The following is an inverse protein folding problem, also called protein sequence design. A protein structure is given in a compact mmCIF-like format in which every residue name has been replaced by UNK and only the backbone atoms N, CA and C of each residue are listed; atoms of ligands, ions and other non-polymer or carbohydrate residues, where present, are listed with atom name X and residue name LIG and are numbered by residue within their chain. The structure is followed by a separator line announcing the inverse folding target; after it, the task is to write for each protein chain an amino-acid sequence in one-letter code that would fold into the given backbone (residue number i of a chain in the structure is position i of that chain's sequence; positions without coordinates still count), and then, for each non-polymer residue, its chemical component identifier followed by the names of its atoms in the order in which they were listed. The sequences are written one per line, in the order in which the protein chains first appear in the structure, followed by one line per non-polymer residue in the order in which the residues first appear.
data_IF_522154304858
#
_entry.id   IF_522154304858
#
_cell.length_a   1.000
_cell.length_b   1.000
_cell.length_c   1.000
_cell.angle_alpha   90.00
_cell.angle_beta   90.00
_cell.angle_gamma   90.00
#
_symmetry.space_group_name_H-M   'P 1'
#
loop_
_entity.id
_entity.type
_entity.pdbx_description
1 polymer ?
#
# COMPACT_ATOMS: atom_id res chain seq x y z
N UNK A 1 9.17 17.90 -29.64
CA UNK A 1 9.24 16.42 -29.23
C UNK A 1 7.93 16.07 -28.60
N UNK A 2 7.28 15.48 -29.41
CA UNK A 2 5.84 14.99 -29.36
C UNK A 2 5.10 14.43 -28.30
N UNK A 3 4.77 15.03 -27.25
CA UNK A 3 4.17 14.35 -26.13
C UNK A 3 3.37 12.86 -26.60
N UNK A 4 3.63 11.84 -26.65
CA UNK A 4 2.50 10.45 -27.45
C UNK A 4 1.45 10.55 -26.03
N UNK A 5 0.86 11.18 -26.80
CA UNK A 5 -1.17 11.24 -25.97
C UNK A 5 -1.57 9.49 -25.96
N UNK A 6 -1.12 9.33 -24.63
CA UNK A 6 -1.56 8.30 -23.96
C UNK A 6 -3.05 8.02 -23.72
N UNK A 7 -4.11 8.02 -24.62
CA UNK A 7 -5.54 7.56 -24.95
C UNK A 7 -6.09 6.03 -24.10
N UNK A 8 -5.18 5.81 -23.66
CA UNK A 8 -5.23 3.81 -22.87
C UNK A 8 -5.63 4.36 -22.16
N UNK A 9 -6.82 3.35 -21.33
CA UNK A 9 -7.83 3.49 -20.20
C UNK A 9 -6.29 2.41 -19.27
N UNK A 10 -5.72 1.77 -19.85
CA UNK A 10 -4.77 0.80 -18.71
C UNK A 10 -3.70 1.82 -17.57
N UNK A 11 -2.61 0.71 -16.89
CA UNK A 11 -2.06 1.39 -16.15
C UNK A 11 -1.09 2.38 -17.13
N UNK A 12 -0.26 3.44 -16.34
CA UNK A 12 0.96 3.93 -17.30
C UNK A 12 2.23 3.51 -16.89
N UNK A 13 3.17 2.63 -17.60
CA UNK A 13 4.59 2.37 -17.45
C UNK A 13 5.64 3.50 -16.92
N UNK A 14 6.58 3.56 -16.35
CA UNK A 14 7.36 4.12 -16.47
C UNK A 14 8.14 4.29 -17.92
N UNK A 15 8.16 3.17 -18.04
CA UNK A 15 9.12 3.12 -19.38
C UNK A 15 10.71 3.50 -19.21
N UNK A 16 10.98 3.62 -18.45
CA UNK A 16 12.57 4.26 -18.23
C UNK A 16 13.41 3.08 -17.44
N UNK A 17 14.28 1.95 -18.12
CA UNK A 17 14.84 0.91 -18.10
C UNK A 17 15.96 1.40 -16.35
N UNK A 18 16.52 2.65 -17.18
CA UNK A 18 17.42 3.37 -15.98
C UNK A 18 17.05 3.46 -14.56
N UNK A 19 16.05 3.63 -14.17
CA UNK A 19 14.81 2.85 -12.92
C UNK A 19 15.26 1.67 -12.54
N UNK A 20 15.90 0.98 -13.27
CA UNK A 20 15.81 -0.59 -12.66
C UNK A 20 14.96 -1.50 -12.20
N UNK A 21 14.88 -1.61 -10.99
CA UNK A 21 14.08 -2.48 -10.52
C UNK A 21 12.51 -2.15 -10.64
N UNK A 22 12.26 -0.44 -10.40
CA UNK A 22 10.82 0.76 -9.85
C UNK A 22 10.59 0.18 -11.70
N UNK A 23 11.16 0.26 -13.03
CA UNK A 23 10.38 -0.03 -13.71
C UNK A 23 9.87 -1.44 -14.06
N UNK A 24 10.89 -2.64 -13.72
CA UNK A 24 10.48 -3.74 -13.67
C UNK A 24 9.07 -3.73 -12.85
N UNK A 25 8.96 -3.44 -12.28
CA UNK A 25 7.36 -3.12 -10.63
C UNK A 25 6.09 -2.68 -11.55
N UNK A 26 6.71 -1.75 -12.30
CA UNK A 26 6.17 -0.46 -13.39
C UNK A 26 5.11 -1.78 -13.95
N UNK A 27 6.08 -2.52 -15.00
CA UNK A 27 5.91 -3.58 -16.08
C UNK A 27 4.68 -4.07 -15.60
N UNK A 28 5.38 -4.81 -14.81
CA UNK A 28 4.49 -6.01 -13.78
C UNK A 28 2.83 -5.59 -13.12
N UNK A 29 2.76 -4.34 -12.85
CA UNK A 29 1.85 -3.82 -12.75
C UNK A 29 0.74 -3.60 -13.81
N UNK A 30 1.20 -2.87 -14.91
CA UNK A 30 0.50 -2.92 -15.95
C UNK A 30 0.08 -4.35 -16.57
N UNK A 31 1.00 -5.54 -16.85
CA UNK A 31 0.20 -6.40 -17.09
C UNK A 31 -0.68 -7.19 -16.21
N UNK A 32 -0.89 -6.75 -14.97
CA UNK A 32 -2.27 -7.62 -14.03
C UNK A 32 -3.53 -7.17 -14.58
N UNK A 33 -3.97 -8.04 -14.67
CA UNK A 33 -5.50 -8.53 -14.65
C UNK A 33 -6.23 -7.85 -13.29
N UNK A 34 -5.93 -7.84 -12.19
CA UNK A 34 -6.38 -7.68 -11.28
C UNK A 34 -6.22 -5.76 -11.44
N UNK A 35 -6.26 -5.40 -11.50
CA UNK A 35 -6.46 -3.66 -11.99
C UNK A 35 -7.75 -3.12 -13.04
N UNK A 36 -8.66 -3.36 -12.87
CA UNK A 36 -9.54 -3.27 -14.02
C UNK A 36 -9.85 -1.46 -14.61
N UNK A 37 -9.41 -1.56 -16.10
CA UNK A 37 -9.48 -0.27 -16.62
C UNK A 37 -10.75 0.60 -16.12
N UNK A 38 -11.59 0.31 -15.87
CA UNK A 38 -12.89 0.72 -14.90
C UNK A 38 -12.37 1.56 -13.82
N UNK A 39 -11.68 0.76 -13.11
CA UNK A 39 -11.19 1.49 -12.02
C UNK A 39 -10.34 2.78 -11.93
N UNK A 40 -9.35 1.96 -12.85
CA UNK A 40 -8.06 3.63 -13.25
C UNK A 40 -8.73 4.78 -13.80
N UNK A 41 -9.54 4.32 -14.99
CA UNK A 41 -10.88 5.81 -15.06
C UNK A 41 -11.56 6.24 -14.08
N UNK A 42 -12.10 5.55 -13.16
CA UNK A 42 -12.81 6.43 -12.46
C UNK A 42 -11.58 7.23 -11.83
N UNK A 43 -10.43 6.34 -11.12
CA UNK A 43 -9.57 7.00 -10.09
C UNK A 43 -9.22 8.57 -10.97
N UNK A 44 -8.71 8.18 -12.15
CA UNK A 44 -7.76 9.88 -13.43
C UNK A 44 -9.66 10.79 -13.33
N UNK A 45 -10.82 10.16 -13.56
CA UNK A 45 -11.82 11.26 -13.55
C UNK A 45 -11.92 11.96 -12.54
N UNK A 46 -11.58 12.05 -11.23
CA UNK A 46 -11.75 12.75 -10.06
C UNK A 46 -10.30 14.13 -10.22
N UNK A 47 -10.07 15.43 -9.41
CA UNK A 47 -9.35 16.14 -9.58
C UNK A 47 -8.24 16.02 -8.66
N UNK A 48 -8.77 14.92 -7.76
CA UNK A 48 -7.77 14.89 -6.57
C UNK A 48 -7.80 13.28 -6.41
N UNK A 49 -6.10 12.65 -6.17
CA UNK A 49 -6.37 12.03 -5.74
C UNK A 49 -6.07 11.46 -4.26
N UNK A 50 -6.92 10.30 -3.28
CA UNK A 50 -6.90 10.12 -1.76
C UNK A 50 -5.78 8.90 -1.74
N UNK A 51 -4.48 9.26 -1.22
CA UNK A 51 -3.63 7.56 -0.69
C UNK A 51 -3.40 7.83 0.62
N UNK A 52 -3.92 6.41 1.45
CA UNK A 52 -3.66 5.90 2.65
C UNK A 52 -2.60 4.86 2.78
N UNK A 53 -1.49 4.88 3.53
CA UNK A 53 -0.50 4.04 3.80
C UNK A 53 -0.03 3.27 5.03
N UNK A 54 0.01 2.57 5.11
CA UNK A 54 1.16 1.94 6.51
C UNK A 54 1.29 0.46 6.38
N UNK A 55 2.76 0.14 7.30
CA UNK A 55 3.87 -0.41 7.02
C UNK A 55 4.01 -1.39 7.92
N UNK A 56 4.16 -2.92 7.39
CA UNK A 56 4.18 -3.82 8.47
C UNK A 56 5.07 -4.57 8.50
N UNK A 57 5.74 -5.27 9.17
CA UNK A 57 6.88 -6.43 8.65
C UNK A 57 8.17 -5.81 9.19
N UNK A 58 8.22 -4.49 10.55
CA UNK A 58 9.48 -4.20 10.55
C UNK A 58 10.49 -4.88 11.25
N UNK A 59 9.87 -6.00 12.00
CA UNK A 59 10.53 -6.81 12.93
C UNK A 59 11.58 -7.22 12.78
N UNK A 60 12.38 -7.76 13.68
CA UNK A 60 14.00 -8.18 13.33
C UNK A 60 13.99 -9.77 12.51
N UNK A 61 12.64 -10.66 13.11
CA UNK A 61 12.62 -12.11 12.70
C UNK A 61 11.43 -11.98 11.40
N UNK A 62 10.79 -11.06 10.81
CA UNK A 62 10.03 -10.66 9.34
C UNK A 62 10.97 -11.00 8.33
N UNK A 63 11.17 -12.23 7.50
CA UNK A 63 11.42 -12.19 6.32
C UNK A 63 11.42 -10.81 5.27
N UNK A 64 9.78 -10.54 5.34
CA UNK A 64 9.24 -9.22 4.09
C UNK A 64 8.84 -8.14 5.19
N UNK A 65 9.21 -7.10 4.62
CA UNK A 65 8.54 -5.83 4.84
C UNK A 65 7.49 -5.37 3.94
N UNK A 66 6.68 -5.23 4.46
CA UNK A 66 5.08 -4.69 3.82
C UNK A 66 4.85 -3.38 4.14
N UNK A 67 4.48 -2.86 2.45
CA UNK A 67 4.07 -1.92 2.15
C UNK A 67 3.19 -1.77 1.54
N UNK A 68 1.61 -1.21 2.29
CA UNK A 68 0.37 -0.89 1.56
C UNK A 68 0.13 0.15 1.37
N UNK A 69 -0.26 0.89 0.41
CA UNK A 69 -1.47 1.78 -0.49
C UNK A 69 -2.52 1.68 -0.83
N UNK A 70 -3.35 2.59 -0.15
CA UNK A 70 -4.74 2.59 -0.60
C UNK A 70 -5.36 3.87 -1.38
N UNK A 71 -5.66 3.62 -2.55
CA UNK A 71 -5.78 4.63 -3.17
C UNK A 71 -7.62 5.20 -4.17
N UNK A 72 -8.01 6.23 -3.42
CA UNK A 72 -9.22 5.89 -3.61
C UNK A 72 -9.49 8.03 -4.04
N UNK A 73 -10.52 8.55 -4.11
CA UNK A 73 -11.09 9.70 -4.60
C UNK A 73 -12.26 10.41 -3.51
N UNK A 74 -12.31 11.41 -3.35
CA UNK A 74 -13.74 11.63 -2.01
C UNK A 74 -14.90 11.12 -2.69
N UNK A 75 -15.19 11.34 -3.98
CA UNK A 75 -16.48 10.32 -4.53
C UNK A 75 -16.42 9.03 -4.15
N UNK A 76 -15.36 8.09 -4.12
CA UNK A 76 -15.03 6.87 -3.47
C UNK A 76 -15.14 6.33 -1.97
N UNK A 77 -15.15 7.24 -1.58
CA UNK A 77 -14.97 7.04 0.15
C UNK A 77 -16.42 7.27 0.30
N UNK A 78 -17.38 7.95 -0.13
CA UNK A 78 -18.75 8.53 0.35
C UNK A 78 -19.63 6.63 0.83
N UNK A 79 -19.62 5.88 0.02
CA UNK A 79 -20.54 5.00 0.66
C UNK A 79 -19.86 4.20 1.93
N UNK A 80 -18.18 3.78 1.83
CA UNK A 80 -17.73 3.44 2.77
C UNK A 80 -18.27 4.48 4.27
N UNK A 81 -17.60 5.77 4.22
CA UNK A 81 -18.25 6.89 5.59
C UNK A 81 -19.79 6.86 5.91
N UNK A 82 -20.48 6.38 5.07
CA UNK A 82 -21.59 6.00 5.60
C UNK A 82 -21.62 5.09 6.47
N UNK A 83 -21.65 3.46 6.11
CA UNK A 83 -21.79 2.51 6.80
C UNK A 83 -20.63 2.48 7.90
N UNK A 84 -19.42 3.07 7.93
CA UNK A 84 -18.83 3.51 8.91
C UNK A 84 -18.89 3.70 9.80
N UNK A 85 -19.32 4.71 9.55
CA UNK A 85 -20.55 5.58 10.88
C UNK A 85 -21.45 4.84 11.74
N UNK A 86 -22.27 3.80 10.80
CA UNK A 86 -23.17 3.02 11.21
C UNK A 86 -22.61 2.26 11.84
N UNK A 87 -21.37 1.21 11.79
CA UNK A 87 -20.67 0.63 12.77
C UNK A 87 -19.94 1.02 13.66
N UNK A 88 -19.35 2.41 13.93
CA UNK A 88 -18.80 3.13 14.77
C UNK A 88 -20.27 3.37 15.90
N UNK A 89 -21.57 3.83 15.43
CA UNK A 89 -22.69 3.62 16.24
C UNK A 89 -23.10 2.66 17.02
N UNK A 90 -22.75 1.51 16.08
CA UNK A 90 -23.35 -0.10 16.63
C UNK A 90 -21.80 -0.69 17.53
N UNK A 91 -21.33 -1.24 16.67
CA UNK A 91 -19.99 -2.53 17.48
C UNK A 91 -18.93 -2.05 18.00
N UNK A 92 -18.48 -1.25 16.87
CA UNK A 92 -17.20 -0.93 17.50
C UNK A 92 -16.65 0.14 18.35
N UNK A 93 -17.60 1.57 18.30
CA UNK A 93 -17.86 2.12 18.84
C UNK A 93 -16.93 4.08 18.57
N UNK A 94 -17.16 4.79 19.21
CA UNK A 94 -16.33 6.21 18.77
C UNK A 94 -15.43 6.15 18.95
N UNK A 95 -14.33 5.56 19.40
CA UNK A 95 -12.79 6.10 19.98
C UNK A 95 -12.23 4.88 19.50
N UNK A 96 -12.30 3.95 19.09
CA UNK A 96 -11.84 2.51 18.79
C UNK A 96 -10.70 2.71 17.31
N UNK A 97 -9.84 2.92 17.53
CA UNK A 97 -8.82 2.86 16.20
C UNK A 97 -9.16 1.22 16.07
N UNK A 98 -9.16 1.18 14.48
CA UNK A 98 -8.94 -0.39 13.98
C UNK A 98 -7.60 -0.57 13.66
N UNK A 99 -7.36 -1.61 14.00
CA UNK A 99 -6.06 -1.60 13.64
C UNK A 99 -5.07 -2.95 13.69
N UNK A 100 -4.36 -3.69 13.03
CA UNK A 100 -4.00 -4.92 12.83
C UNK A 100 -3.47 -5.64 14.49
N UNK A 101 -2.47 -4.96 15.01
CA UNK A 101 -1.74 -5.11 16.23
C UNK A 101 -3.31 -5.14 17.44
N UNK A 102 -3.63 -4.07 17.64
CA UNK A 102 -4.83 -3.92 18.21
C UNK A 102 -6.12 -4.96 18.46
N UNK A 103 -6.35 -6.12 17.12
CA UNK A 103 -6.65 -6.89 17.42
C UNK A 103 -7.01 -8.67 18.26
N UNK A 104 -6.15 -8.19 19.11
CA UNK A 104 -6.17 -9.08 20.25
C UNK A 104 -7.13 -8.01 21.70
N UNK A 105 -7.57 -7.09 21.11
CA UNK A 105 -9.11 -6.54 21.84
C UNK A 105 -10.43 -7.43 21.68
N UNK A 106 -11.06 -7.58 22.13
CA UNK A 106 -12.29 -8.69 22.19
C UNK A 106 -13.03 -8.09 21.38
N UNK A 107 -13.61 -6.64 21.35
CA UNK A 107 -14.76 -5.37 20.65
C UNK A 107 -13.95 -5.19 19.30
N UNK A 108 -12.80 -5.02 18.98
CA UNK A 108 -11.92 -5.05 17.80
C UNK A 108 -12.46 -6.23 16.73
N UNK A 109 -11.85 -7.28 17.56
CA UNK A 109 -11.77 -9.17 16.84
C UNK A 109 -12.93 -9.15 16.43
N UNK A 110 -14.63 -8.61 17.36
CA UNK A 110 -16.18 -9.17 16.69
C UNK A 110 -16.09 -8.22 15.74
N UNK A 111 -15.57 -6.95 15.70
CA UNK A 111 -15.97 -5.88 14.71
C UNK A 111 -15.08 -6.45 13.99
N UNK A 112 -14.18 -6.60 12.74
CA UNK A 112 -13.71 -6.73 12.23
C UNK A 112 -13.90 -7.22 11.07
N UNK A 113 -14.81 -8.41 11.36
CA UNK A 113 -15.39 -8.77 9.96
C UNK A 113 -16.71 -8.00 9.06
N UNK A 114 -17.21 -7.52 10.28
CA UNK A 114 -18.20 -6.08 9.91
C UNK A 114 -17.27 -4.66 9.21
N UNK A 115 -16.02 -4.45 9.70
CA UNK A 115 -15.63 -3.63 9.27
C UNK A 115 -14.70 -3.66 8.21
N UNK A 116 -14.33 -4.29 7.90
CA UNK A 116 -13.87 -5.41 6.26
C UNK A 116 -14.93 -5.60 5.24
N UNK A 117 -16.06 -6.08 6.01
CA UNK A 117 -17.41 -5.87 5.17
C UNK A 117 -17.80 -4.57 4.15
N UNK A 118 -17.32 -3.25 5.44
CA UNK A 118 -17.66 -1.98 4.58
C UNK A 118 -16.67 -1.51 3.84
N UNK A 119 -15.65 -2.02 4.28
CA UNK A 119 -14.22 -1.43 3.22
C UNK A 119 -14.74 -2.47 1.71
N UNK A 120 -15.85 -2.91 1.07
CA UNK A 120 -16.08 -3.26 -0.03
C UNK A 120 -16.61 -2.37 -0.60
N UNK A 121 -17.30 -1.00 -0.17
CA UNK A 121 -17.63 0.27 -0.16
C UNK A 121 -16.68 1.35 -1.07
N UNK A 122 -15.55 1.01 -0.32
CA UNK A 122 -14.41 1.66 -1.06
C UNK A 122 -13.91 1.38 -2.61
N UNK A 123 -14.59 2.55 -3.40
CA UNK A 123 -14.23 2.72 -4.80
C UNK A 123 -12.89 3.00 -5.00
N UNK A 124 -11.39 1.74 -5.11
CA UNK A 124 -10.24 2.27 -5.63
C UNK A 124 -8.90 1.30 -5.53
N UNK A 125 -8.38 1.50 -5.16
CA UNK A 125 -7.28 0.21 -5.58
C UNK A 125 -6.16 -0.13 -4.08
N UNK A 126 -6.49 -1.10 -3.27
CA UNK A 126 -5.27 -1.58 -2.14
C UNK A 126 -4.17 -2.19 -2.80
N UNK A 127 -2.88 -2.05 -3.03
CA UNK A 127 -1.50 -2.54 -3.61
C UNK A 127 -0.26 -2.69 -2.61
N UNK A 128 -0.19 -3.98 -2.30
CA UNK A 128 0.37 -4.31 -1.02
C UNK A 128 1.81 -4.78 -1.86
N UNK A 129 2.77 -4.61 -1.16
CA UNK A 129 4.14 -4.96 -1.62
C UNK A 129 4.89 -5.38 -0.64
N UNK A 130 5.18 -6.61 -0.58
CA UNK A 130 6.17 -7.28 0.24
C UNK A 130 7.76 -7.80 -0.12
N UNK A 131 8.33 -6.83 0.56
CA UNK A 131 10.04 -6.88 0.03
C UNK A 131 10.63 -7.96 0.95
N UNK A 132 11.52 -8.58 0.21
CA UNK A 132 12.43 -9.39 1.00
C UNK A 132 13.38 -8.59 1.75
N UNK A 133 13.61 -8.32 2.82
CA UNK A 133 14.71 -7.44 3.13
C UNK A 133 16.05 -7.97 2.87
N UNK A 134 16.26 -8.96 2.64
CA UNK A 134 17.58 -8.86 1.52
C UNK A 134 17.32 -8.12 0.05
N UNK A 135 16.56 -8.04 -0.35
CA UNK A 135 16.69 -7.23 -1.89
C UNK A 135 15.70 -5.88 -1.52
N UNK A 136 15.82 -5.48 -0.33
CA UNK A 136 15.97 -4.10 -0.27
C UNK A 136 16.48 -2.79 -0.31
N UNK A 137 17.73 -2.65 -0.53
CA UNK A 137 19.05 -2.39 -0.90
C UNK A 137 18.79 -1.82 -2.24
N UNK A 138 18.19 -2.63 -3.30
CA UNK A 138 18.21 -2.84 -4.54
C UNK A 138 17.34 -1.51 -4.82
N UNK A 139 16.29 -1.13 -4.45
CA UNK A 139 15.33 0.20 -4.39
C UNK A 139 16.24 1.36 -3.82
N UNK A 140 17.01 1.55 -2.97
CA UNK A 140 18.10 2.28 -2.24
C UNK A 140 19.15 2.51 -3.12
N UNK A 141 19.67 1.55 -3.83
CA UNK A 141 20.82 1.98 -5.03
C UNK A 141 20.49 2.24 -6.01
N UNK A 142 19.75 2.33 -6.56
CA UNK A 142 19.59 3.20 -8.43
C UNK A 142 19.23 4.39 -8.11
N UNK A 143 18.75 5.11 -6.89
CA UNK A 143 18.60 6.24 -7.12
C UNK A 143 18.77 7.22 -5.45
N UNK A 144 20.29 7.55 -5.04
CA UNK A 144 20.22 7.67 -3.76
C UNK A 144 19.87 9.21 -4.26
N UNK A 145 19.24 10.01 -3.26
CA UNK A 145 19.12 11.68 -3.21
C UNK A 145 19.99 12.07 -2.46
N UNK A 146 21.25 11.26 -1.73
CA UNK A 146 21.96 11.64 -0.98
C UNK A 146 22.49 13.38 -1.67
N UNK A 147 22.89 13.56 -2.94
CA UNK A 147 23.54 14.48 -3.58
C UNK A 147 22.04 15.97 -3.14
N UNK A 148 21.09 15.73 -3.72
CA UNK A 148 19.75 16.27 -3.42
C UNK A 148 19.65 16.65 -2.31
N UNK A 149 19.68 16.01 -0.97
CA UNK A 149 19.13 16.68 0.00
C UNK A 149 20.12 16.27 1.03
N UNK A 150 21.43 17.40 0.85
CA UNK A 150 22.47 17.23 1.67
C UNK A 150 22.44 18.50 2.70
N UNK A 151 21.35 19.24 2.33
CA UNK A 151 20.86 20.23 3.49
C UNK A 151 19.55 19.71 4.23
N UNK A 152 19.40 18.45 4.24
CA UNK A 152 18.30 17.79 5.58
C UNK A 152 19.40 17.60 6.90
N UNK A 153 18.12 17.45 7.89
CA UNK A 153 19.10 16.97 9.21
C UNK A 153 19.24 15.69 8.86
N UNK A 154 19.63 14.89 10.09
CA UNK A 154 19.78 13.62 9.98
C UNK A 154 19.10 12.40 10.24
N UNK A 155 19.31 11.38 9.23
CA UNK A 155 18.15 10.58 9.20
C UNK A 155 18.51 9.21 9.77
N UNK A 156 18.46 8.38 10.84
CA UNK A 156 19.15 6.97 11.11
C UNK A 156 18.70 6.43 9.66
N UNK A 157 19.98 5.27 9.39
CA UNK A 157 19.81 4.64 8.12
C UNK A 157 18.61 3.77 7.83
N UNK A 158 17.95 3.03 8.94
CA UNK A 158 16.91 2.74 8.70
C UNK A 158 15.32 3.16 8.71
N UNK A 159 14.95 4.30 8.98
CA UNK A 159 13.90 5.16 8.80
C UNK A 159 14.22 5.94 7.49
N UNK A 160 15.65 6.71 6.89
CA UNK A 160 15.70 6.54 5.72
C UNK A 160 15.97 5.66 4.54
N UNK A 161 16.30 4.48 4.82
CA UNK A 161 16.21 3.42 3.79
C UNK A 161 14.55 3.06 3.64
N UNK A 162 13.73 2.92 4.61
CA UNK A 162 12.07 2.79 4.92
C UNK A 162 11.50 4.11 3.95
N UNK A 163 11.68 5.53 4.07
CA UNK A 163 11.35 6.68 3.35
C UNK A 163 11.26 6.61 2.13
N UNK A 164 12.93 6.11 1.42
CA UNK A 164 13.41 5.82 0.30
C UNK A 164 12.63 4.72 -0.24
N UNK A 165 12.17 3.64 0.21
CA UNK A 165 11.32 2.51 -0.29
C UNK A 165 10.21 2.99 -0.59
N UNK A 166 9.15 3.34 0.78
CA UNK A 166 8.08 4.16 0.15
C UNK A 166 7.55 4.93 -1.00
N UNK A 167 9.05 5.87 -0.65
CA UNK A 167 8.99 7.15 -2.16
C UNK A 167 8.60 6.37 -3.84
N UNK A 168 9.91 5.58 -3.61
CA UNK A 168 9.85 4.74 -4.91
C UNK A 168 8.51 4.12 -5.02
N UNK A 169 8.16 3.48 -4.41
CA UNK A 169 6.73 2.43 -4.18
C UNK A 169 5.57 3.43 -4.91
N UNK A 170 5.23 4.50 -3.79
CA UNK A 170 4.58 5.27 -3.96
C UNK A 170 4.83 5.91 -5.59
N UNK A 171 5.64 6.55 -5.98
CA UNK A 171 6.02 7.21 -7.26
C UNK A 171 5.18 6.51 -8.41
N UNK A 172 6.28 5.09 -8.47
CA UNK A 172 5.75 4.48 -9.27
C UNK A 172 3.52 4.01 -8.85
N UNK A 173 3.44 4.03 -8.44
CA UNK A 173 1.72 3.64 -7.80
C UNK A 173 1.13 4.83 -8.46
N UNK A 174 1.85 6.12 -7.88
CA UNK A 174 0.97 7.56 -8.67
C UNK A 174 1.25 7.42 -10.05
N UNK A 175 2.44 7.17 -10.77
CA UNK A 175 2.18 7.30 -12.00
C UNK A 175 1.58 6.41 -12.62
N UNK A 176 1.67 4.89 -12.50
CA UNK A 176 -0.02 3.87 -13.25
C UNK A 176 -0.94 4.75 -13.03
N UNK A 177 -1.73 5.14 -12.21
CA UNK A 177 -2.92 5.48 -11.93
C UNK A 177 -3.34 7.75 -12.09
N UNK A 178 -2.82 8.05 -12.00
CA UNK A 178 -2.60 9.83 -12.25
C UNK A 178 -2.92 9.93 -13.57
N UNK A 179 -3.50 10.89 -14.07
CA UNK A 179 -3.75 12.25 -14.82
C UNK A 179 -2.60 13.16 -14.71
N UNK A 180 -2.81 14.02 -15.84
CA UNK A 180 -1.33 15.36 -15.59
C UNK A 180 -2.30 16.17 -14.83
N UNK A 181 -1.99 16.52 -14.48
CA UNK A 181 -2.39 18.23 -13.39
C UNK A 181 -3.56 17.79 -11.93
N UNK A 182 -3.48 15.92 -12.07
CA UNK A 182 -4.12 15.78 -10.94
C UNK A 182 -3.27 16.08 -9.27
N UNK A 183 -4.51 16.41 -8.39
CA UNK A 183 -3.40 16.57 -7.16
C UNK A 183 -3.49 14.87 -6.37
N UNK A 184 -2.67 15.19 -5.01
CA UNK A 184 -2.61 14.23 -4.67
C UNK A 184 -2.41 14.64 -2.86
N UNK A 185 -3.47 14.20 -1.84
CA UNK A 185 -3.32 13.61 -0.58
C UNK A 185 -3.07 12.79 0.29
N UNK A 186 -1.99 12.52 -0.01
CA UNK A 186 -0.90 11.48 1.13
C UNK A 186 -1.30 11.47 2.83
N UNK A 187 -1.79 10.29 3.21
CA UNK A 187 -1.87 10.56 4.73
C UNK A 187 -1.45 8.99 4.70
N UNK A 188 -0.68 8.79 5.88
CA UNK A 188 -0.17 7.66 6.58
C UNK A 188 -0.22 7.56 8.04
N UNK A 189 0.27 6.35 8.72
CA UNK A 189 -0.22 6.36 10.11
C UNK A 189 1.34 7.44 10.95
N UNK A 190 1.10 7.89 11.66
CA UNK A 190 2.35 8.07 12.61
C UNK A 190 3.47 7.04 12.94
N UNK A 191 4.42 7.04 12.34
CA UNK A 191 5.32 6.16 12.42
C UNK A 191 6.81 6.43 12.38
N UNK A 192 8.36 5.86 11.92
CA UNK A 192 9.53 6.36 11.93
C UNK A 192 9.66 7.33 10.96
N UNK A 193 8.95 7.27 9.76
CA UNK A 193 9.37 8.32 8.36
C UNK A 193 8.57 9.94 8.80
N UNK A 194 7.74 9.88 9.96
CA UNK A 194 7.43 11.02 10.07
C UNK A 194 6.81 11.44 11.88
N UNK A 195 8.18 10.82 12.59
CA UNK A 195 7.66 10.88 13.93
C UNK A 195 7.67 13.15 14.83
N UNK A 196 7.39 13.75 13.82
CA UNK A 196 7.56 14.88 14.39
C UNK A 196 7.45 15.74 13.13
N UNK A 197 7.36 16.83 13.54
CA UNK A 197 7.00 18.36 12.28
C UNK A 197 8.23 17.86 11.45
N UNK A 198 9.65 18.35 12.20
CA UNK A 198 10.75 18.26 11.44
C UNK A 198 10.76 17.32 10.36
N UNK A 199 10.43 16.10 11.00
CA UNK A 199 10.74 14.93 10.21
C UNK A 199 9.64 14.64 8.77
N UNK A 200 8.19 15.17 9.37
CA UNK A 200 7.35 15.65 8.45
C UNK A 200 7.23 16.70 7.23
N UNK A 201 7.97 17.57 7.64
CA UNK A 201 8.47 18.69 6.83
C UNK A 201 9.55 18.08 5.64
N UNK A 202 10.66 17.46 6.28
CA UNK A 202 11.29 16.48 5.64
C UNK A 202 11.10 15.44 4.63
N UNK A 203 9.94 14.67 5.41
CA UNK A 203 9.29 13.82 4.33
C UNK A 203 8.86 14.15 3.00
N UNK A 204 8.22 15.28 3.64
CA UNK A 204 7.12 15.97 2.26
C UNK A 204 8.49 16.51 1.20
N UNK A 205 9.39 17.01 1.18
CA UNK A 205 10.31 17.00 0.49
C UNK A 205 10.91 15.98 -0.57
N UNK A 206 11.30 14.91 0.33
CA UNK A 206 11.54 13.59 0.32
C UNK A 206 10.99 13.11 -0.82
N UNK A 207 9.74 12.91 -0.88
CA UNK A 207 8.39 12.09 -1.22
C UNK A 207 7.80 13.41 -2.31
N UNK A 208 7.59 14.07 -2.24
CA UNK A 208 7.59 15.31 -3.17
C UNK A 208 8.96 15.02 -4.65
N UNK A 209 9.86 14.94 -4.00
CA UNK A 209 10.96 14.90 -5.33
C UNK A 209 10.82 13.54 -5.97
N UNK A 210 10.95 12.14 -5.01
CA UNK A 210 10.57 10.97 -5.78
C UNK A 210 9.23 10.87 -7.23
N UNK A 211 7.94 11.38 -6.22
CA UNK A 211 6.86 11.82 -6.98
C UNK A 211 7.44 12.81 -8.06
N UNK A 212 8.31 13.75 -8.10
CA UNK A 212 8.16 14.85 -9.62
C UNK A 212 8.70 13.40 -10.27
N UNK A 213 10.32 13.03 -10.23
CA UNK A 213 11.30 12.25 -10.76
C UNK A 213 10.22 11.22 -11.77
N UNK A 214 9.15 10.53 -10.68
CA UNK A 214 9.02 9.22 -11.61
C UNK A 214 7.84 9.70 -12.72
N UNK A 215 6.65 10.29 -11.98
CA UNK A 215 5.86 11.04 -12.66
C UNK A 215 6.18 11.97 -13.76
N UNK A 216 5.49 11.27 -15.24
CA UNK A 216 5.98 11.89 -16.16
C UNK A 216 4.73 12.95 -16.61
N UNK A 217 4.68 14.71 -17.06
CA UNK A 217 4.24 15.64 -17.00
C UNK A 217 3.62 16.15 -16.28
N UNK A 218 2.84 17.18 -15.70
CA UNK A 218 2.66 17.85 -14.66
C UNK A 218 1.92 16.89 -13.40
N UNK A 219 2.08 17.22 -12.25
CA UNK A 219 1.24 17.12 -11.16
C UNK A 219 0.30 18.27 -10.85
N UNK A 220 -0.50 18.16 -10.13
CA UNK A 220 -0.99 19.08 -8.86
C UNK A 220 -0.44 19.64 -8.12
N UNK A 221 -1.49 19.73 -7.12
CA UNK A 221 -0.86 19.74 -5.67
C UNK A 221 -0.84 18.82 -4.78
N UNK A 222 0.51 18.93 -4.07
CA UNK A 222 0.86 17.55 -3.65
C UNK A 222 0.72 17.73 -1.97
N UNK A 223 0.24 16.80 -0.60
CA UNK A 223 0.41 17.36 0.44
C UNK A 223 0.21 16.02 0.77
N UNK A 224 1.54 15.80 2.08
CA UNK A 224 1.48 14.62 2.42
C UNK A 224 1.09 15.33 4.31
N UNK A 225 0.46 14.37 4.93
CA UNK A 225 0.01 14.09 6.12
C UNK A 225 0.24 12.94 7.20
N UNK A 226 -0.39 12.97 8.26
CA UNK A 226 -0.23 11.80 9.24
C UNK A 226 -1.76 11.30 9.76
N UNK A 227 -2.20 10.21 10.43
CA UNK A 227 -3.57 10.22 11.01
C UNK A 227 -3.34 11.36 12.55
N UNK A 228 -2.28 12.39 12.56
CA UNK A 228 -2.54 13.05 13.54
C UNK A 228 -3.20 14.44 12.97
N UNK A 229 -3.49 14.46 11.63
CA UNK A 229 -4.90 15.38 11.12
C UNK A 229 -6.20 14.85 11.13
N UNK A 230 -6.18 13.96 12.06
CA UNK A 230 -7.62 13.37 12.10
C UNK A 230 -8.17 14.45 12.79
N UNK A 231 -9.92 14.87 12.78
CA UNK A 231 -10.20 15.98 13.44
C UNK A 231 -11.28 14.87 14.66
N UNK A 232 -10.97 13.96 15.20
CA UNK A 232 -11.87 13.31 16.23
C UNK A 232 -12.94 12.44 15.64
N UNK A 233 -12.92 12.58 14.52
CA UNK A 233 -14.32 11.05 14.01
C UNK A 233 -13.42 9.92 13.72
N UNK A 234 -11.85 10.32 13.46
CA UNK A 234 -11.70 8.74 13.75
C UNK A 234 -12.12 8.66 11.28
N UNK A 235 -12.05 9.23 10.71
CA UNK A 235 -12.28 9.09 9.71
C UNK A 235 -10.63 9.00 8.96
N UNK A 236 -10.00 9.28 9.36
CA UNK A 236 -8.46 9.10 8.42
C UNK A 236 -8.17 7.82 9.10
N UNK A 237 -8.01 7.38 10.29
CA UNK A 237 -7.89 6.64 10.91
C UNK A 237 -8.36 5.11 10.05
N UNK A 238 -9.44 5.35 10.21
CA UNK A 238 -10.32 4.08 9.54
C UNK A 238 -10.11 3.80 7.91
N UNK A 239 -9.39 5.16 7.53
CA UNK A 239 -8.92 4.70 5.92
C UNK A 239 -7.70 4.27 5.96
N UNK A 240 -6.84 4.83 7.18
CA UNK A 240 -5.57 3.77 6.97
C UNK A 240 -5.68 2.20 7.48
N UNK A 241 -6.26 2.27 8.28
CA UNK A 241 -7.15 0.80 8.80
C UNK A 241 -6.78 0.03 7.82
N UNK A 242 -7.45 0.00 6.37
CA UNK A 242 -7.35 -1.41 5.60
C UNK A 242 -5.24 -1.27 4.88
N UNK A 243 -4.85 -0.76 4.90
CA UNK A 243 -3.33 -0.69 4.71
C UNK A 243 -3.00 -1.48 5.72
N UNK A 244 -2.91 -0.87 7.12
CA UNK A 244 -2.19 -1.58 8.53
C UNK A 244 -2.58 -3.29 8.33
N UNK A 245 -4.24 -3.09 8.63
CA UNK A 245 -4.66 -5.23 7.94
C UNK A 245 -3.81 -5.47 7.12
N UNK A 246 -3.86 -5.05 6.02
CA UNK A 246 -3.46 -5.52 5.10
C UNK A 246 -1.84 -5.97 4.91
N UNK A 247 -1.02 -5.19 5.47
CA UNK A 247 0.45 -4.62 5.57
C UNK A 247 0.48 -5.91 6.90
N UNK A 248 -0.17 -5.87 8.04
CA UNK A 248 0.05 -6.87 9.13
C UNK A 248 -0.31 -7.93 9.09
N UNK A 249 -1.22 -8.39 7.92
CA UNK A 249 -1.70 -9.93 7.67
C UNK A 249 -0.81 -10.53 6.85
N UNK A 250 -0.15 -9.88 5.80
CA UNK A 250 0.94 -10.32 4.86
C UNK A 250 2.23 -10.57 5.18
N UNK A 251 2.41 -9.81 6.27
CA UNK A 251 3.58 -10.26 7.29
C UNK A 251 3.50 -11.31 7.96
N UNK A 252 2.61 -11.33 8.45
CA UNK A 252 2.67 -12.48 9.46
C UNK A 252 2.06 -13.86 8.55
N UNK A 253 1.32 -14.28 7.41
CA UNK A 253 1.33 -15.00 6.37
C UNK A 253 2.66 -15.19 5.93
N UNK A 254 3.46 -14.51 5.02
CA UNK A 254 4.39 -14.54 4.36
C UNK A 254 5.87 -15.22 5.50
N UNK A 255 5.87 -14.74 6.71
CA UNK A 255 6.41 -15.29 7.61
C UNK A 255 6.03 -16.78 8.12
N UNK A 256 4.83 -17.21 8.13
CA UNK A 256 4.33 -18.41 8.47
C UNK A 256 4.64 -19.78 7.56
N UNK A 257 4.13 -18.89 6.23
CA UNK A 257 4.19 -19.70 5.09
C UNK A 257 5.41 -19.77 3.83
N UNK A 258 6.33 -19.06 3.74
CA UNK A 258 7.21 -18.29 3.23
C UNK A 258 7.57 -20.27 2.61
N UNK A 259 7.47 -20.18 1.46
CA UNK A 259 8.33 -21.76 1.04
C UNK A 259 9.48 -21.40 0.83
N UNK A 260 10.26 -21.99 1.17
CA UNK A 260 11.73 -22.64 0.83
C UNK A 260 12.24 -21.45 -0.18
N UNK A 261 13.42 -20.90 0.00
CA UNK A 261 14.26 -20.39 -0.96
C UNK A 261 14.50 -20.62 -1.77
N UNK A 262 14.40 -21.77 -1.94
CA UNK A 262 14.40 -22.46 -2.86
C UNK A 262 13.45 -22.94 -4.25
N UNK A 263 12.30 -22.79 -3.41
CA UNK A 263 10.62 -22.79 -4.11
C UNK A 263 10.58 -21.86 -4.89
N UNK A 264 11.09 -21.26 -6.14
CA UNK A 264 10.78 -20.20 -7.00
C UNK A 264 9.46 -19.65 -7.34
N UNK A 265 8.23 -20.06 -7.00
CA UNK A 265 7.02 -19.67 -7.56
C UNK A 265 6.11 -19.27 -6.56
N UNK A 266 6.24 -18.56 -6.13
CA UNK A 266 4.94 -18.19 -5.26
C UNK A 266 3.88 -17.35 -5.97
N UNK A 267 2.92 -18.10 -6.63
CA UNK A 267 1.72 -17.32 -7.31
C UNK A 267 0.44 -17.72 -6.81
N UNK A 268 0.39 -18.26 -5.78
CA UNK A 268 -0.59 -19.07 -4.74
C UNK A 268 -0.08 -18.87 -3.56
N UNK A 269 -0.79 -18.40 -2.54
CA UNK A 269 -0.52 -18.80 -1.37
C UNK A 269 -1.92 -19.31 -0.30
N UNK A 270 -1.32 -20.89 0.06
CA UNK A 270 -2.96 -21.30 0.44
C UNK A 270 -2.76 -21.16 2.12
N UNK A 271 -4.03 -20.88 2.46
CA UNK A 271 -4.00 -20.98 3.83
C UNK A 271 -4.08 -21.88 4.78
N UNK A 272 -3.70 -22.91 5.70
CA UNK A 272 -3.95 -24.08 6.28
C UNK A 272 -4.87 -23.98 7.00
N UNK A 273 -5.94 -25.18 6.63
CA UNK A 273 -7.32 -25.19 6.88
C UNK A 273 -7.00 -26.06 8.39
N UNK A 274 -6.28 -25.88 9.06
CA UNK A 274 -5.94 -26.09 10.60
C UNK A 274 -4.91 -25.69 10.84
N UNK A 275 -5.32 -25.24 12.71
CA UNK A 275 -4.36 -24.71 13.28
C UNK A 275 -3.19 -24.06 13.02
N UNK A 276 -2.38 -22.84 13.27
CA UNK A 276 -1.12 -22.49 13.30
C UNK A 276 -1.30 -20.85 13.14
N UNK A 277 -2.17 -20.70 12.39
CA UNK A 277 -2.45 -19.05 11.50
C UNK A 277 -3.89 -18.45 12.78
N UNK A 278 -3.37 -17.53 12.93
CA UNK A 278 -4.64 -16.88 13.78
C UNK A 278 -5.65 -16.23 13.20
N UNK A 279 -6.91 -16.47 13.87
CA UNK A 279 -8.23 -16.04 13.68
C UNK A 279 -8.47 -14.80 12.51
N UNK A 280 -7.46 -13.64 13.26
CA UNK A 280 -7.82 -12.62 12.83
C UNK A 280 -6.90 -12.87 11.29
N UNK A 281 -5.93 -13.07 11.22
CA UNK A 281 -4.99 -13.51 10.06
C UNK A 281 -6.00 -14.16 8.69
N UNK A 282 -6.91 -15.23 9.27
CA UNK A 282 -7.42 -15.83 8.51
C UNK A 282 -8.49 -15.12 8.00
N UNK A 283 -9.29 -13.79 8.97
CA UNK A 283 -10.30 -13.12 8.11
C UNK A 283 -9.83 -12.36 7.36
N UNK A 284 -8.84 -11.68 7.79
CA UNK A 284 -8.35 -10.41 6.62
C UNK A 284 -7.48 -11.34 5.51
N UNK A 285 -6.68 -12.64 5.45
CA UNK A 285 -6.51 -12.55 4.30
C UNK A 285 -7.57 -13.43 3.28
N UNK A 286 -8.79 -13.76 3.93
CA UNK A 286 -10.18 -13.70 3.28
C UNK A 286 -10.96 -12.56 2.27
N UNK A 287 -10.36 -11.62 2.93
CA UNK A 287 -11.01 -10.26 2.43
C UNK A 287 -9.82 -9.95 1.56
N UNK A 288 -8.87 -10.49 1.75
CA UNK A 288 -7.62 -10.00 0.65
C UNK A 288 -7.90 -10.84 -0.55
N UNK A 289 -8.20 -11.97 -0.24
CA UNK A 289 -8.60 -13.04 -1.66
C UNK A 289 -9.71 -12.48 -2.40
N UNK A 290 -10.63 -11.84 -1.67
CA UNK A 290 -11.87 -11.43 -2.33
C UNK A 290 -11.91 -10.13 -3.48
N UNK A 291 -12.29 -10.54 -4.23
CA UNK A 291 -12.65 -9.54 -5.58
C UNK A 291 -13.83 -8.91 -5.59
N UNK A 292 -14.72 -9.81 -5.43
CA UNK A 292 -16.24 -9.03 -5.46
C UNK A 292 -16.03 -7.59 -4.86
N UNK A 293 -15.81 -6.86 -4.31
CA UNK A 293 -15.85 -5.75 -4.09
C UNK A 293 -15.49 -4.60 -4.74
N UNK A 294 -15.61 -3.42 -4.22
CA UNK A 294 -15.49 -1.70 -5.39
C UNK A 294 -14.19 -1.68 -5.47
N UNK A 295 -13.39 -2.11 -3.82
CA UNK A 295 -12.06 -2.02 -3.52
C UNK A 295 -11.16 -2.96 -4.24
N UNK A 296 -10.00 -2.93 -5.22
CA UNK A 296 -9.21 -3.85 -6.19
C UNK A 296 -8.12 -3.80 -5.21
N UNK A 297 -7.62 -5.33 -5.01
CA UNK A 297 -6.72 -5.75 -4.21
C UNK A 297 -5.77 -6.04 -5.07
N UNK A 298 -4.55 -5.81 -4.88
CA UNK A 298 -3.44 -6.44 -5.70
C UNK A 298 -2.31 -6.79 -4.27
N UNK A 299 -1.60 -8.05 -4.34
CA UNK A 299 -0.19 -8.24 -3.85
C UNK A 299 0.92 -8.82 -4.38
N UNK A 300 1.65 -7.81 -4.37
CA UNK A 300 3.24 -8.17 -4.99
C UNK A 300 3.78 -8.70 -4.29
N UNK A 301 5.03 -9.55 -4.09
CA UNK A 301 6.46 -9.86 -4.02
C UNK A 301 7.60 -9.74 -5.00
N UNK A 302 8.41 -9.28 -3.85
CA UNK A 302 10.09 -8.86 -4.89
C UNK A 302 10.52 -10.07 -3.49
N UNK A 303 10.92 -10.73 -4.11
CA UNK A 303 11.65 -12.02 -3.53
C UNK A 303 13.20 -12.08 -4.44
N UNK A 304 14.32 -11.88 -3.60
CA UNK A 304 15.41 -12.48 -3.80
C UNK A 304 16.51 -11.93 -2.49
N UNK A 305 17.83 -11.63 -3.59
CA UNK A 305 18.50 -10.82 -2.64
C UNK A 305 19.81 -9.49 -3.25
N UNK A 306 20.50 -9.15 -2.95
CA UNK A 306 21.28 -8.10 -3.62
C UNK A 306 21.51 -8.37 -4.99
N UNK A 307 22.11 -9.33 -5.74
CA UNK A 307 22.02 -10.14 -6.65
C UNK A 307 21.29 -9.93 -8.03
N UNK A 308 20.14 -11.00 -6.87
CA UNK A 308 18.81 -11.10 -8.45
C UNK A 308 17.88 -11.41 -6.90
N UNK A 309 16.95 -10.57 -8.04
CA UNK A 309 15.46 -10.75 -7.30
C UNK A 309 14.39 -10.81 -8.60
N UNK A 310 13.02 -11.04 -7.95
CA UNK A 310 12.03 -11.59 -8.94
C UNK A 310 11.13 -11.08 -8.15
N UNK A 311 10.03 -10.51 -9.25
CA UNK A 311 8.78 -9.72 -9.22
C UNK A 311 7.92 -10.47 -9.55
N UNK A 312 6.93 -10.96 -8.47
CA UNK A 312 5.58 -11.67 -8.72
C UNK A 312 3.97 -10.95 -7.82
N UNK A 313 3.38 -10.87 -9.05
CA UNK A 313 2.27 -11.01 -7.99
C UNK A 313 1.63 -12.29 -7.88
N UNK A 314 0.50 -12.37 -6.21
CA UNK A 314 0.46 -13.65 -5.83
C UNK A 314 -0.91 -13.31 -5.07
N UNK A 315 -1.87 -14.14 -5.43
CA UNK A 315 -2.99 -14.73 -4.86
C UNK A 315 -2.82 -15.20 -3.15
N UNK A 316 -4.11 -14.97 -2.50
CA UNK A 316 -4.27 -15.62 -1.15
C UNK A 316 -5.58 -16.80 -1.57
N UNK A 317 -5.12 -18.17 -1.78
CA UNK A 317 -5.85 -19.37 -1.63
C UNK A 317 -6.54 -19.44 -0.18
N UNK A 318 -8.19 -19.35 -0.13
CA UNK A 318 -8.25 -19.84 1.28
C UNK A 318 -9.24 -21.40 1.08
N UNK A 319 -9.20 -22.37 1.61
CA UNK A 319 -9.86 -23.50 1.26
C UNK A 319 -11.23 -23.76 1.01
N UNK A 320 -12.09 -22.46 1.19
CA UNK A 320 -13.59 -22.05 1.14
C UNK A 320 -14.01 -22.42 -0.11
N UNK A 321 -13.00 -22.13 -1.02
CA UNK A 321 -13.40 -22.18 -3.17
C UNK A 321 -13.09 -23.71 -3.43
N UNK A 322 -13.31 -24.60 -2.41
CA UNK A 322 -13.67 -26.20 -3.20
C UNK A 322 -14.00 -26.80 -2.49
N UNK A 323 -15.34 -26.34 -1.75
CA UNK A 323 -16.07 -26.89 -1.15
C UNK A 323 -17.28 -26.43 -1.47
#
# INVERSE_FOLDING_TARGET
MTAAQHSGGGWRTLSRPELGLADVISNRMSASSRIPESCLRSLRSAPSLLMFSDYGGAHKHARYEVLSFLVSTLHGLQSFNTERRRLREGSLGPERRMSYKALNDRVRMRSLRAYLAVTYQLQGLLINFALDKRATDRLSEDYTPHTAFGHLGAWADRSFGKLTRVGHLAAILIEGIRRDGQNLIWITDEDEIAPNDLKHAEATKILGHYLNSYCSGTMGHFRFGTTASDAGNLLIEDLVAPPDLAAGCLGEVLSLLAPDPESSSVERIFLPAGGGVPAKTIDIATWLADSSGALKKLNLVVDGNSTDCSIRNFDIVTKLEEL
#
